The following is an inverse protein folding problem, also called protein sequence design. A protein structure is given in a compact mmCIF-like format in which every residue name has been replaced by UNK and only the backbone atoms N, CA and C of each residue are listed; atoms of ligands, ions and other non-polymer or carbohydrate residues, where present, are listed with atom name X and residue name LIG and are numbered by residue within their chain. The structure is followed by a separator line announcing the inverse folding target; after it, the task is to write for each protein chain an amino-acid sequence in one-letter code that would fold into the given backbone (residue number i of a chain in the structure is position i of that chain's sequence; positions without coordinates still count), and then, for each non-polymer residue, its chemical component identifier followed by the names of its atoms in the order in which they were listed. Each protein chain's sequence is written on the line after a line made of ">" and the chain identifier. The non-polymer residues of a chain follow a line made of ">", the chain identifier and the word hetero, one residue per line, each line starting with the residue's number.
data_IF_115509524382
#
_entry.id   IF_115509524382
#
_cell.length_a   1.000
_cell.length_b   1.000
_cell.length_c   1.000
_cell.angle_alpha   90.00
_cell.angle_beta   90.00
_cell.angle_gamma   90.00
#
_symmetry.space_group_name_H-M   'P 1'
#
loop_
_entity.id
_entity.type
_entity.pdbx_description
1 polymer ?
#
# COMPACT_ATOMS: atom_id res chain seq x y z
N UNK A 1 -56.52 11.91 31.74
CA UNK A 1 -57.44 11.34 32.86
C UNK A 1 -58.19 9.85 31.76
N UNK A 2 -57.72 8.85 32.17
CA UNK A 2 -58.51 7.47 33.00
C UNK A 2 -57.18 6.84 32.94
N UNK A 3 -57.45 5.92 33.66
CA UNK A 3 -56.83 4.67 34.81
C UNK A 3 -57.27 3.58 34.15
N UNK A 4 -56.61 2.25 33.96
CA UNK A 4 -57.59 1.24 34.57
C UNK A 4 -55.59 0.05 34.27
N UNK A 5 -54.73 -0.54 34.92
CA UNK A 5 -55.13 -1.49 36.00
C UNK A 5 -54.99 -3.03 35.62
N UNK A 6 -53.77 -3.34 35.51
CA UNK A 6 -53.62 -4.56 35.72
C UNK A 6 -54.59 -6.07 34.84
N UNK A 7 -53.39 -6.95 34.51
CA UNK A 7 -54.01 -8.50 35.37
C UNK A 7 -52.04 -9.28 34.59
N UNK A 8 -51.84 -9.51 35.66
CA UNK A 8 -50.45 -10.52 35.65
C UNK A 8 -50.75 -11.58 35.44
N UNK A 9 -49.65 -12.06 34.44
CA UNK A 9 -49.20 -13.05 34.50
C UNK A 9 -47.50 -14.29 34.62
N UNK A 10 -47.42 -14.42 36.39
CA UNK A 10 -45.90 -14.59 36.63
C UNK A 10 -45.52 -15.87 35.46
N UNK A 11 -44.58 -16.35 34.84
CA UNK A 11 -44.16 -17.11 35.01
C UNK A 11 -42.37 -17.14 35.25
N UNK A 12 -42.48 -18.10 36.08
CA UNK A 12 -40.72 -17.87 36.75
C UNK A 12 -39.94 -18.97 36.25
N UNK A 13 -38.55 -18.85 36.17
CA UNK A 13 -37.14 -19.15 36.24
C UNK A 13 -37.27 -21.22 35.34
N UNK A 14 -36.64 -20.97 34.91
CA UNK A 14 -35.30 -21.94 34.88
C UNK A 14 -33.87 -21.37 34.39
N UNK A 15 -32.94 -21.22 35.70
CA UNK A 15 -31.69 -21.08 35.63
C UNK A 15 -30.92 -22.48 34.99
N UNK A 16 -30.61 -22.00 33.39
CA UNK A 16 -29.14 -23.09 33.15
C UNK A 16 -28.34 -22.11 33.75
N UNK A 17 -27.31 -22.60 34.30
CA UNK A 17 -25.73 -22.02 34.43
C UNK A 17 -25.28 -22.52 33.51
N UNK A 18 -23.70 -21.84 32.85
CA UNK A 18 -23.16 -22.43 32.20
C UNK A 18 -22.26 -21.50 31.11
N UNK A 19 -21.43 -20.98 31.95
CA UNK A 19 -20.10 -20.98 31.32
C UNK A 19 -19.91 -19.52 30.32
N UNK A 20 -19.36 -18.23 31.14
CA UNK A 20 -18.73 -17.10 30.61
C UNK A 20 -17.44 -17.64 30.40
N UNK A 21 -17.31 -18.28 28.89
CA UNK A 21 -15.68 -18.46 28.11
C UNK A 21 -15.87 -17.13 26.93
N UNK A 22 -15.01 -16.20 27.73
CA UNK A 22 -14.44 -15.40 27.05
C UNK A 22 -13.15 -15.95 25.93
N UNK A 23 -14.00 -16.34 24.77
CA UNK A 23 -12.81 -16.41 23.37
C UNK A 23 -13.13 -15.57 22.94
N UNK A 24 -11.84 -14.13 23.67
CA UNK A 24 -11.35 -13.03 22.79
C UNK A 24 -9.83 -13.65 22.30
N UNK A 25 -10.17 -15.06 21.65
CA UNK A 25 -8.61 -15.68 20.76
C UNK A 25 -9.40 -15.75 19.03
N UNK A 26 -10.02 -15.00 19.09
CA UNK A 26 -10.53 -15.04 17.58
C UNK A 26 -9.24 -14.61 16.97
N UNK A 27 -8.17 -15.19 16.76
CA UNK A 27 -7.30 -15.33 15.55
C UNK A 27 -7.51 -14.56 14.53
N UNK A 28 -6.84 -13.38 14.54
CA UNK A 28 -6.29 -12.81 13.34
C UNK A 28 -6.23 -13.85 12.41
N UNK A 29 -7.24 -14.31 11.81
CA UNK A 29 -7.32 -15.14 10.24
C UNK A 29 -6.10 -14.12 9.55
N UNK A 30 -5.06 -14.75 9.52
CA UNK A 30 -3.99 -13.90 8.61
C UNK A 30 -4.69 -14.64 7.34
N UNK A 31 -5.57 -13.39 6.51
CA UNK A 31 -6.64 -13.64 5.51
C UNK A 31 -5.05 -14.25 4.27
N UNK A 32 -5.27 -15.68 4.49
CA UNK A 32 -3.86 -16.18 3.24
C UNK A 32 -5.02 -16.11 1.83
N UNK A 33 -4.83 -15.15 1.06
CA UNK A 33 -5.39 -14.84 0.15
C UNK A 33 -4.62 -15.63 -0.84
N UNK A 34 -5.47 -16.44 -1.68
CA UNK A 34 -5.11 -17.35 -2.47
C UNK A 34 -5.17 -17.03 -3.92
N UNK A 35 -4.98 -15.58 -4.12
CA UNK A 35 -4.58 -14.60 -5.37
C UNK A 35 -4.15 -13.71 -5.28
N UNK A 36 -3.76 -13.06 -5.83
CA UNK A 36 -2.65 -11.79 -6.08
C UNK A 36 -3.84 -10.76 -6.73
N UNK A 37 -4.02 -9.79 -5.66
CA UNK A 37 -4.28 -8.34 -5.92
C UNK A 37 -4.04 -7.93 -7.17
N UNK A 38 -4.86 -7.71 -7.99
CA UNK A 38 -4.52 -6.13 -9.13
C UNK A 38 -4.66 -5.00 -8.14
N UNK A 39 -3.81 -3.99 -8.37
CA UNK A 39 -3.99 -2.12 -8.32
C UNK A 39 -4.20 -1.97 -9.52
N UNK A 40 -5.24 -0.57 -10.15
CA UNK A 40 -5.90 -0.13 -11.22
C UNK A 40 -5.14 1.44 -10.63
N UNK A 41 -4.19 1.84 -11.38
CA UNK A 41 -3.85 3.06 -11.69
C UNK A 41 -4.25 3.97 -13.24
N UNK A 42 -5.29 4.80 -13.32
CA UNK A 42 -5.74 5.71 -14.55
C UNK A 42 -4.56 7.04 -14.59
N UNK A 43 -3.46 7.17 -15.00
CA UNK A 43 -2.67 8.11 -15.12
C UNK A 43 -3.25 8.98 -16.56
N UNK A 44 -3.58 10.46 -16.19
CA UNK A 44 -3.67 11.37 -16.70
C UNK A 44 -2.65 12.15 -17.52
N UNK A 45 -2.36 12.01 -18.37
CA UNK A 45 -1.67 12.78 -19.47
C UNK A 45 -2.29 13.97 -20.65
N UNK A 46 -1.19 14.72 -21.03
CA UNK A 46 -1.62 15.84 -21.73
C UNK A 46 -2.85 15.20 -23.22
N UNK A 47 -2.04 14.09 -23.33
CA UNK A 47 -2.59 13.62 -24.64
C UNK A 47 -3.72 12.12 -24.45
N UNK A 48 -4.19 11.74 -23.41
CA UNK A 48 -4.61 10.23 -23.33
C UNK A 48 -4.35 10.05 -21.86
N UNK A 49 -5.44 9.17 -21.39
CA UNK A 49 -5.42 8.32 -19.79
C UNK A 49 -4.97 6.91 -20.48
N UNK A 50 -4.00 6.75 -19.18
CA UNK A 50 -3.07 5.76 -19.66
C UNK A 50 -3.59 4.68 -18.84
N UNK A 51 -4.62 3.99 -18.62
CA UNK A 51 -4.81 2.54 -17.82
C UNK A 51 -3.41 1.44 -17.07
N UNK A 52 -3.12 1.15 -15.73
CA UNK A 52 -1.91 0.96 -15.33
C UNK A 52 -2.53 -0.11 -14.53
N UNK A 53 -2.25 -1.58 -14.84
CA UNK A 53 -2.86 -2.70 -14.00
C UNK A 53 -1.25 -3.59 -13.24
N UNK A 54 -1.47 -3.30 -12.16
CA UNK A 54 -0.48 -3.70 -10.61
C UNK A 54 -0.37 -4.62 -10.09
N UNK A 55 -0.19 -5.69 -10.47
CA UNK A 55 0.03 -7.24 -9.58
C UNK A 55 1.26 -7.21 -8.63
N UNK A 56 0.75 -7.41 -7.33
CA UNK A 56 1.77 -7.51 -6.37
C UNK A 56 1.99 -8.60 -5.96
N UNK A 57 3.38 -8.77 -6.06
CA UNK A 57 3.98 -9.91 -6.10
C UNK A 57 3.83 -10.51 -4.66
N UNK A 58 3.33 -11.64 -4.62
CA UNK A 58 2.61 -13.16 -3.38
C UNK A 58 4.39 -13.09 -2.23
N UNK A 59 4.83 -12.35 -2.74
CA UNK A 59 6.15 -12.64 -1.68
C UNK A 59 6.31 -11.32 -0.62
N UNK A 60 5.06 -10.12 -0.98
CA UNK A 60 5.37 -9.34 -0.25
C UNK A 60 4.01 -8.54 -0.01
N UNK A 61 2.88 -9.38 1.25
CA UNK A 61 1.39 -8.84 1.19
C UNK A 61 1.67 -7.71 2.19
N UNK A 62 2.37 -7.14 2.47
CA UNK A 62 2.69 -6.12 3.13
C UNK A 62 3.34 -4.37 2.35
N UNK A 63 4.03 -4.93 1.78
CA UNK A 63 4.19 -4.09 0.52
C UNK A 63 3.09 -3.20 -0.05
N UNK A 64 3.20 -1.72 -0.65
CA UNK A 64 2.06 -0.94 -1.21
C UNK A 64 2.48 -0.93 -2.41
N UNK A 65 1.97 -1.53 -3.24
CA UNK A 65 2.22 -0.81 -4.66
C UNK A 65 1.93 0.68 -5.17
N UNK A 66 2.74 1.38 -6.22
CA UNK A 66 2.56 2.62 -6.80
C UNK A 66 3.48 2.58 -7.81
N UNK A 67 3.47 3.44 -8.28
CA UNK A 67 3.85 4.43 -9.27
C UNK A 67 4.76 5.22 -9.59
N UNK A 68 6.17 5.42 -10.34
CA UNK A 68 6.64 5.92 -10.12
C UNK A 68 6.42 7.18 -11.24
N UNK A 69 6.54 8.24 -10.61
CA UNK A 69 5.99 9.78 -11.69
C UNK A 69 7.61 10.58 -11.91
N UNK A 70 8.29 10.60 -10.86
CA UNK A 70 9.17 11.65 -10.82
C UNK A 70 10.78 10.87 -10.20
N UNK A 71 11.48 10.97 -10.33
CA UNK A 71 12.90 10.08 -10.41
C UNK A 71 13.91 11.85 -10.08
N UNK A 72 15.52 11.62 -9.26
CA UNK A 72 16.23 12.11 -9.41
C UNK A 72 17.47 10.81 -8.39
N UNK A 73 18.40 11.43 -8.20
CA UNK A 73 19.56 11.36 -7.36
C UNK A 73 19.54 11.53 -5.80
N UNK A 74 18.66 12.57 -5.87
CA UNK A 74 18.21 12.67 -4.09
C UNK A 74 16.86 11.97 -3.69
N UNK A 75 16.50 11.66 -4.47
CA UNK A 75 14.58 11.70 -4.10
C UNK A 75 13.62 10.91 -5.25
N UNK A 76 12.51 10.74 -5.16
CA UNK A 76 11.65 9.90 -5.84
C UNK A 76 10.34 10.74 -5.54
N UNK A 77 9.36 10.80 -6.60
CA UNK A 77 7.59 10.80 -6.15
C UNK A 77 7.29 10.04 -6.63
N UNK A 78 5.83 9.12 -5.82
CA UNK A 78 5.32 8.03 -5.70
C UNK A 78 3.61 8.14 -6.27
N UNK A 79 3.26 7.78 -7.14
CA UNK A 79 1.83 7.96 -6.83
C UNK A 79 0.97 6.15 -5.60
N UNK A 80 0.20 6.32 -5.20
CA UNK A 80 -0.23 5.18 -4.61
C UNK A 80 -1.71 4.80 -4.37
N UNK A 81 -2.09 4.01 -4.28
CA UNK A 81 -3.56 3.89 -3.93
C UNK A 81 -4.29 4.53 -3.52
N UNK A 82 -5.28 5.05 -3.94
CA UNK A 82 -6.18 6.20 -2.83
C UNK A 82 -6.49 5.82 -1.18
N UNK A 83 -6.33 4.37 -1.07
CA UNK A 83 -7.00 4.38 0.65
C UNK A 83 -5.68 4.12 1.59
N UNK A 84 -4.18 4.70 0.55
CA UNK A 84 -3.11 4.28 1.28
C UNK A 84 -2.42 5.20 2.33
N UNK A 85 -2.37 4.87 3.72
CA UNK A 85 -2.29 6.08 4.15
C UNK A 85 -0.30 5.73 4.69
N UNK A 86 0.30 6.80 4.91
CA UNK A 86 2.23 6.79 5.19
C UNK A 86 2.02 7.11 6.65
N UNK A 87 2.51 6.05 7.22
CA UNK A 87 2.33 6.33 8.42
C UNK A 87 3.75 6.08 9.15
N UNK A 88 4.92 5.18 8.53
CA UNK A 88 6.02 5.24 8.91
C UNK A 88 6.95 6.24 8.48
N UNK A 89 8.29 6.18 8.76
CA UNK A 89 8.87 6.77 9.04
C UNK A 89 10.06 6.37 7.43
N UNK A 90 10.02 5.36 7.81
CA UNK A 90 11.06 4.76 6.22
C UNK A 90 10.51 3.76 5.70
N UNK A 91 11.20 3.22 4.65
CA UNK A 91 10.29 2.45 3.55
C UNK A 91 11.39 1.36 3.16
N UNK A 92 11.01 0.60 2.26
CA UNK A 92 12.45 0.23 1.28
C UNK A 92 11.43 0.16 -0.01
N UNK A 93 11.63 1.29 -0.91
CA UNK A 93 11.23 0.77 -2.51
C UNK A 93 12.08 -0.01 -2.89
N UNK A 94 11.20 -0.69 -3.99
CA UNK A 94 12.14 -1.85 -5.19
C UNK A 94 10.99 -1.46 -6.47
N UNK A 95 12.08 -0.89 -7.11
CA UNK A 95 11.62 -0.23 -8.67
C UNK A 95 11.74 -1.57 -9.67
N UNK A 96 10.60 -1.42 -10.39
CA UNK A 96 10.83 -2.48 -11.63
C UNK A 96 10.81 -1.93 -12.71
N UNK A 97 12.03 -2.02 -13.61
CA UNK A 97 12.08 -1.24 -15.05
C UNK A 97 11.02 -1.77 -16.05
N UNK A 98 10.92 -2.96 -15.94
CA UNK A 98 9.66 -3.24 -17.21
C UNK A 98 8.52 -3.43 -16.66
N UNK A 99 7.25 -2.94 -17.87
CA UNK A 99 6.00 -2.79 -18.22
C UNK A 99 5.18 -3.96 -18.38
N UNK A 100 5.83 -4.63 -18.19
CA UNK A 100 5.53 -6.34 -18.36
C UNK A 100 4.42 -6.59 -16.69
N UNK A 101 3.42 -7.48 -17.13
CA UNK A 101 1.92 -8.09 -15.74
C UNK A 101 3.11 -8.44 -14.61
N UNK A 102 4.30 -9.12 -14.98
CA UNK A 102 5.42 -10.00 -14.14
C UNK A 102 6.11 -9.86 -13.95
N UNK A 103 6.60 -9.25 -12.53
CA UNK A 103 7.66 -8.22 -11.49
C UNK A 103 8.59 -9.39 -11.23
N UNK A 104 9.08 -9.59 -12.36
CA UNK A 104 9.99 -10.92 -12.66
C UNK A 104 11.50 -10.35 -12.59
N UNK A 105 11.47 -9.27 -13.07
CA UNK A 105 12.85 -8.16 -13.57
C UNK A 105 14.59 -8.30 -12.63
N UNK A 106 15.60 -7.63 -12.75
CA UNK A 106 15.92 -7.19 -11.72
C UNK A 106 15.53 -6.15 -11.49
N UNK A 107 15.29 -5.34 -9.90
CA UNK A 107 14.52 -4.82 -9.50
C UNK A 107 15.91 -4.06 -8.68
N UNK A 108 15.86 -2.40 -8.73
CA UNK A 108 16.64 -1.42 -8.29
C UNK A 108 15.88 -1.06 -6.97
N UNK A 109 16.39 -1.27 -5.53
CA UNK A 109 16.20 -1.22 -4.07
C UNK A 109 16.61 0.14 -3.55
N UNK A 110 16.03 0.67 -2.82
CA UNK A 110 16.36 1.60 -1.62
C UNK A 110 15.85 1.75 -0.57
N UNK A 111 16.47 2.54 0.67
CA UNK A 111 15.61 2.92 1.80
C UNK A 111 15.60 4.19 1.48
N UNK A 112 13.93 5.01 2.03
CA UNK A 112 13.97 6.30 1.93
C UNK A 112 12.70 6.46 2.89
N UNK A 113 12.64 7.57 3.25
CA UNK A 113 11.51 8.67 3.77
C UNK A 113 10.72 9.57 3.20
N UNK A 114 9.41 9.70 4.01
CA UNK A 114 8.57 10.40 3.11
C UNK A 114 9.14 12.03 3.78
N UNK A 115 9.07 13.23 2.69
CA UNK A 115 9.33 14.45 2.72
C UNK A 115 8.05 15.38 2.48
N UNK A 116 6.88 14.77 1.81
CA UNK A 116 5.67 15.78 1.47
C UNK A 116 4.22 14.71 1.23
N UNK A 117 3.27 14.70 1.61
CA UNK A 117 2.08 13.86 1.38
C UNK A 117 1.31 15.00 0.41
N UNK A 118 0.74 14.77 -0.51
CA UNK A 118 -0.37 15.57 -1.30
C UNK A 118 -1.83 14.51 -1.98
N UNK A 119 -2.69 15.18 -1.23
CA UNK A 119 -3.75 14.04 -1.54
C UNK A 119 -4.68 14.77 -1.88
N UNK A 120 -4.84 14.31 -3.74
CA UNK A 120 -6.56 15.70 -4.01
C UNK A 120 -7.39 14.39 -4.03
N UNK A 121 -8.71 15.47 -3.95
CA UNK A 121 -10.13 14.31 -3.53
C UNK A 121 -10.32 13.27 -4.19
N UNK A 122 -9.73 13.43 -5.27
CA UNK A 122 -10.21 12.33 -6.56
C UNK A 122 -8.84 11.57 -7.56
N UNK A 123 -7.88 12.00 -6.96
CA UNK A 123 -6.73 11.24 -7.30
C UNK A 123 -5.63 10.36 -6.88
N UNK A 124 -4.85 9.92 -7.15
CA UNK A 124 -4.27 9.22 -6.04
C UNK A 124 -3.16 9.94 -5.56
N UNK A 125 -3.13 10.01 -3.79
CA UNK A 125 -1.70 10.26 -3.08
C UNK A 125 -0.74 10.02 -4.08
N UNK A 126 -0.26 11.29 -4.22
CA UNK A 126 1.34 11.43 -4.36
C UNK A 126 2.21 12.04 -3.22
N UNK A 127 3.17 11.37 -3.33
CA UNK A 127 3.90 11.48 -1.92
C UNK A 127 5.65 11.86 -2.19
N UNK A 128 6.48 13.00 -2.05
CA UNK A 128 7.63 12.60 -2.37
C UNK A 128 8.52 12.18 -1.07
N UNK A 129 9.82 11.13 -1.60
CA UNK A 129 10.57 10.47 -0.89
C UNK A 129 11.77 11.19 -0.82
N UNK A 130 12.73 11.29 -0.13
CA UNK A 130 14.37 11.29 0.08
C UNK A 130 14.59 9.85 0.14
N UNK A 131 15.82 9.66 -0.90
CA UNK A 131 16.68 8.31 -0.81
C UNK A 131 17.76 8.51 0.41
N UNK A 132 17.45 7.16 1.25
CA UNK A 132 18.85 7.16 2.33
C UNK A 132 19.85 6.39 2.35
N UNK A 133 20.92 7.03 1.97
CA UNK A 133 22.44 6.42 2.27
C UNK A 133 22.45 5.68 0.97
N UNK A 134 22.09 5.25 -0.69
CA UNK A 134 22.45 4.94 -1.49
C UNK A 134 23.67 4.08 -1.68
N UNK A 135 24.11 3.49 -1.78
CA UNK A 135 25.59 2.92 -2.17
C UNK A 135 25.86 3.50 -3.29
N UNK A 136 27.27 3.50 -4.12
CA UNK A 136 27.26 4.78 -4.79
C UNK A 136 26.64 3.66 -6.45
N UNK A 137 27.58 2.31 -6.49
CA UNK A 137 27.06 1.11 -7.61
C UNK A 137 25.14 1.27 -7.44
N UNK A 138 24.25 1.15 -6.31
CA UNK A 138 23.10 0.98 -6.81
C UNK A 138 22.99 2.76 -7.53
N UNK A 139 23.38 3.89 -7.15
CA UNK A 139 22.66 4.80 -7.41
C UNK A 139 23.57 5.19 -9.00
N UNK A 140 24.54 4.93 -9.68
CA UNK A 140 25.12 4.60 -10.41
C UNK A 140 23.87 3.82 -11.34
N UNK A 141 23.46 2.70 -11.91
CA UNK A 141 22.79 1.75 -12.04
C UNK A 141 21.40 2.70 -12.36
N UNK A 142 20.76 3.47 -10.99
CA UNK A 142 19.50 3.71 -10.97
C UNK A 142 19.65 5.24 -11.81
N UNK A 143 20.75 5.85 -12.00
CA UNK A 143 20.68 7.05 -13.23
C UNK A 143 21.17 6.52 -14.38
N UNK A 144 21.17 5.90 -14.76
CA UNK A 144 21.58 4.84 -15.81
C UNK A 144 19.77 4.51 -16.79
N UNK A 145 19.47 3.56 -15.27
CA UNK A 145 17.91 3.19 -15.78
C UNK A 145 17.29 5.04 -15.98
N UNK A 146 17.36 5.83 -15.39
CA UNK A 146 16.30 6.48 -15.17
C UNK A 146 16.63 7.50 -16.40
N UNK A 147 17.86 7.61 -17.20
CA UNK A 147 17.79 8.13 -18.26
C UNK A 147 17.49 7.31 -19.41
N UNK A 148 17.42 6.07 -19.22
CA UNK A 148 16.68 5.03 -20.39
C UNK A 148 15.57 5.48 -20.22
N UNK A 149 14.70 5.23 -19.06
CA UNK A 149 13.48 5.73 -19.80
C UNK A 149 13.07 6.73 -19.35
N UNK A 150 13.57 7.64 -19.47
CA UNK A 150 13.15 9.24 -19.86
C UNK A 150 12.99 9.18 -21.25
N UNK A 151 14.18 8.53 -21.86
CA UNK A 151 14.48 8.48 -23.68
C UNK A 151 12.87 7.65 -24.10
N UNK A 152 12.23 6.77 -23.45
CA UNK A 152 11.42 5.81 -23.94
C UNK A 152 10.11 5.73 -23.14
N UNK A 153 10.12 7.35 -22.69
CA UNK A 153 8.69 7.42 -22.04
C UNK A 153 7.80 6.59 -21.08
N UNK A 154 8.88 5.74 -20.82
CA UNK A 154 8.26 4.52 -19.55
C UNK A 154 7.84 4.87 -18.51
N UNK A 155 6.93 4.44 -18.10
CA UNK A 155 6.39 4.39 -16.56
C UNK A 155 6.81 3.09 -15.60
N UNK A 156 7.46 3.56 -14.70
CA UNK A 156 7.73 2.66 -13.40
C UNK A 156 7.06 2.13 -12.62
N UNK A 157 7.08 0.55 -12.04
CA UNK A 157 6.02 0.10 -11.45
C UNK A 157 7.55 0.01 -10.01
N UNK A 158 6.43 0.35 -8.96
CA UNK A 158 7.44 -0.35 -7.69
C UNK A 158 6.17 -0.15 -6.61
N UNK A 159 6.84 -1.34 -5.56
CA UNK A 159 6.78 -1.08 -4.16
C UNK A 159 7.12 -0.47 -2.57
N UNK A 160 6.53 -0.07 -2.11
CA UNK A 160 6.67 0.51 -0.72
C UNK A 160 6.44 -0.46 0.65
N UNK A 161 7.85 -1.22 0.87
CA UNK A 161 7.83 -1.75 2.00
C UNK A 161 7.85 -1.16 3.20
N UNK A 162 7.10 -1.08 4.54
CA UNK A 162 7.33 -0.72 5.81
C UNK A 162 8.51 -0.97 6.33
N UNK A 163 9.20 -0.72 6.41
CA UNK A 163 10.54 -0.63 7.07
C UNK A 163 10.31 0.05 8.78
N UNK A 164 9.90 -1.34 9.60
CA UNK A 164 10.02 -0.97 11.51
C UNK A 164 11.13 -0.64 11.48
N UNK A 165 11.08 0.50 12.43
CA UNK A 165 12.74 1.02 13.51
C UNK A 165 12.83 -0.29 14.56
N UNK A 166 14.00 -0.64 13.94
CA UNK A 166 14.45 -1.21 15.19
C UNK A 166 15.33 -0.27 16.03
N UNK A 167 14.62 -0.73 17.31
CA UNK A 167 14.72 -0.20 18.34
C UNK A 167 16.63 -0.69 19.12
#
# INVERSE_FOLDING_TARGET
>A
MMQSSFFGMLIRLSTLSGDVMSNDSLSRQIEQRRNNRVQFFLLHTEHQNFPLWFFQPAADSAAIPGILVDASRGGVQVLLPSDTTIDQARYRLTVWAEAEANLSGPAIAFTLMPVWVETPPSLYPRIGFELLEPEAETMQTWLEAIHAAAAQHSWWRCTLTPLVAIN
#
